data_IF_126940150139
#
_entry.id   IF_126940150139
#
_cell.length_a   1.000
_cell.length_b   1.000
_cell.length_c   1.000
_cell.angle_alpha   90.00
_cell.angle_beta   90.00
_cell.angle_gamma   90.00
#
_symmetry.space_group_name_H-M   'P 1'
#
loop_
_entity.id
_entity.type
_entity.pdbx_description
1 polymer ?
#
# COMPACT_ATOMS: atom_id res chain seq x y z
N UNK A 1 15.31 34.85 6.04
CA UNK A 1 16.26 33.79 5.25
C UNK A 1 14.93 33.37 4.59
N UNK A 2 15.26 32.61 3.29
CA UNK A 2 14.70 31.97 2.58
C UNK A 2 15.19 30.77 2.21
N UNK A 3 14.92 29.47 2.69
CA UNK A 3 15.57 28.50 2.07
C UNK A 3 14.84 27.86 0.90
N UNK A 4 16.33 28.01 -0.15
CA UNK A 4 16.02 27.55 -1.03
C UNK A 4 15.58 25.71 -1.16
N UNK A 5 14.17 25.64 -1.52
CA UNK A 5 13.77 24.28 -1.51
C UNK A 5 14.57 24.10 -2.78
N UNK A 6 15.15 22.62 -3.17
CA UNK A 6 15.57 22.07 -4.77
C UNK A 6 14.33 21.47 -4.99
N UNK A 7 13.52 21.41 -6.11
CA UNK A 7 12.85 20.88 -6.81
C UNK A 7 12.90 19.44 -6.29
N UNK A 8 11.59 18.99 -5.25
CA UNK A 8 11.38 17.78 -5.36
C UNK A 8 11.62 16.92 -7.33
N UNK A 9 12.43 16.13 -6.68
CA UNK A 9 12.70 15.27 -8.73
C UNK A 9 11.23 14.47 -8.55
N UNK A 10 10.57 14.58 -7.50
CA UNK A 10 9.09 14.24 -7.37
C UNK A 10 8.21 14.77 -6.72
N UNK A 11 7.98 16.27 -7.81
CA UNK A 11 7.00 16.92 -6.90
C UNK A 11 5.24 16.79 -6.33
N UNK A 12 4.95 15.60 -7.02
CA UNK A 12 3.64 14.81 -7.08
C UNK A 12 3.80 14.00 -5.93
N UNK A 13 2.95 13.55 -4.78
CA UNK A 13 2.65 12.68 -3.99
C UNK A 13 1.23 12.41 -3.85
N UNK A 14 0.99 10.98 -3.36
CA UNK A 14 -0.19 10.28 -3.13
C UNK A 14 -0.23 9.14 -2.17
N UNK A 15 -0.60 9.03 -0.92
CA UNK A 15 -0.62 8.18 -0.06
C UNK A 15 -2.11 7.35 0.09
N UNK A 16 -2.02 5.96 -0.41
CA UNK A 16 -3.35 4.97 -0.24
C UNK A 16 -3.09 4.23 1.02
N UNK A 17 -4.08 4.02 1.69
CA UNK A 17 -4.41 3.66 3.18
C UNK A 17 -5.41 2.49 2.75
N UNK A 18 -4.87 1.10 2.88
CA UNK A 18 -6.05 0.64 2.99
C UNK A 18 -5.88 -0.88 4.36
N UNK A 19 -6.90 -0.66 5.18
CA UNK A 19 -7.08 -1.72 6.15
C UNK A 19 -7.73 -2.87 6.02
N UNK A 20 -7.09 -3.68 5.98
CA UNK A 20 -6.94 -5.41 5.98
C UNK A 20 -7.73 -5.53 7.34
N UNK A 21 -8.45 -6.86 7.22
CA UNK A 21 -8.92 -7.46 8.59
C UNK A 21 -7.79 -7.73 9.58
N UNK A 22 -6.99 -8.63 8.75
CA UNK A 22 -5.58 -8.93 9.60
C UNK A 22 -4.36 -8.89 9.27
N UNK A 23 -3.57 -8.92 10.27
CA UNK A 23 -1.94 -8.27 10.04
C UNK A 23 -1.54 -9.18 9.09
N UNK A 24 -2.00 -10.60 9.35
CA UNK A 24 -1.77 -11.82 7.84
C UNK A 24 -1.82 -11.83 6.62
N UNK A 25 -3.23 -10.80 6.52
CA UNK A 25 -3.45 -10.58 5.08
C UNK A 25 -2.80 -9.37 4.39
N UNK A 26 -2.33 -8.19 5.72
CA UNK A 26 -1.52 -6.82 5.46
C UNK A 26 -0.05 -7.52 4.92
N UNK A 27 0.34 -8.50 5.54
CA UNK A 27 1.59 -9.00 5.34
C UNK A 27 1.68 -9.43 4.01
N UNK A 28 0.72 -10.24 3.85
CA UNK A 28 0.49 -11.25 2.58
C UNK A 28 0.35 -10.24 1.30
N UNK A 29 -0.61 -9.32 1.42
CA UNK A 29 -0.69 -8.65 0.05
C UNK A 29 0.68 -7.14 0.09
N UNK A 30 1.21 -6.95 1.00
CA UNK A 30 2.60 -6.62 0.72
C UNK A 30 3.39 -7.20 0.05
N UNK A 31 4.03 -8.64 0.54
CA UNK A 31 5.01 -9.02 -0.04
C UNK A 31 4.38 -9.50 -1.00
N UNK A 32 3.23 -9.66 -1.95
CA UNK A 32 3.37 -9.97 -2.98
C UNK A 32 2.94 -8.72 -3.84
N UNK A 33 2.84 -7.77 -3.56
CA UNK A 33 3.18 -6.52 -4.14
C UNK A 33 4.40 -5.72 -4.54
N UNK A 34 5.08 -5.89 -3.83
CA UNK A 34 6.38 -5.76 -3.35
C UNK A 34 7.15 -6.89 -4.40
N UNK A 35 6.69 -7.36 -5.01
CA UNK A 35 7.64 -8.29 -5.92
C UNK A 35 7.41 -7.44 -7.26
N UNK A 36 6.14 -6.82 -7.64
CA UNK A 36 6.23 -6.28 -8.42
C UNK A 36 6.66 -4.61 -8.57
N UNK A 37 7.68 -5.03 -9.64
CA UNK A 37 8.43 -3.08 -9.30
C UNK A 37 7.73 -2.48 -10.28
N UNK A 38 8.12 -0.99 -10.23
CA UNK A 38 7.70 -0.06 -10.90
C UNK A 38 8.32 0.22 -12.34
N UNK A 39 8.02 -0.09 -13.09
CA UNK A 39 8.36 0.39 -14.55
C UNK A 39 9.00 1.71 -14.61
N UNK A 40 8.74 2.58 -14.40
CA UNK A 40 8.62 3.62 -14.66
C UNK A 40 10.15 4.54 -13.38
N UNK A 41 11.03 5.00 -14.56
CA UNK A 41 11.81 5.55 -13.21
C UNK A 41 11.25 7.09 -13.34
N UNK A 42 9.95 7.33 -13.59
CA UNK A 42 9.19 8.92 -13.65
C UNK A 42 8.67 8.71 -11.90
N UNK A 43 8.29 7.52 -11.97
CA UNK A 43 7.96 7.17 -10.29
C UNK A 43 8.56 6.15 -9.63
N UNK A 44 8.33 6.89 -7.88
CA UNK A 44 8.98 6.27 -6.86
C UNK A 44 7.36 5.49 -6.04
N UNK A 45 7.88 4.20 -6.00
CA UNK A 45 6.44 3.39 -4.86
C UNK A 45 7.17 3.24 -3.89
N UNK A 46 6.58 3.05 -2.73
CA UNK A 46 7.22 2.68 -1.22
C UNK A 46 5.96 1.74 -0.76
N UNK A 47 6.16 0.65 0.29
CA UNK A 47 4.77 0.42 1.01
C UNK A 47 5.84 0.28 2.10
N UNK A 48 4.37 0.32 3.46
CA UNK A 48 4.85 0.21 4.65
C UNK A 48 3.11 -0.77 5.18
N UNK A 49 3.24 -0.90 6.36
CA UNK A 49 2.23 -1.89 7.27
C UNK A 49 2.80 -0.84 8.33
N UNK A 50 1.23 0.02 8.76
CA UNK A 50 0.86 0.89 10.01
C UNK A 50 -0.36 -0.05 10.61
N UNK A 51 -0.50 0.70 11.58
CA UNK A 51 -1.53 0.85 12.53
C UNK A 51 -2.83 1.98 12.13
N UNK A 52 -4.00 1.43 12.44
CA UNK A 52 -5.37 2.59 11.90
C UNK A 52 -4.68 3.45 12.58
N UNK A 53 -4.18 3.51 14.53
CA UNK A 53 -3.37 4.72 15.01
C UNK A 53 -2.73 5.49 14.37
N UNK A 54 -1.61 5.16 13.37
CA UNK A 54 -0.27 5.38 13.39
C UNK A 54 0.48 5.47 14.66
N UNK A 55 0.56 4.54 15.33
CA UNK A 55 1.61 4.57 16.45
C UNK A 55 2.35 3.69 16.08
N UNK A 56 3.64 4.18 15.79
CA UNK A 56 5.05 3.51 15.94
C UNK A 56 5.31 2.41 16.40
N UNK A 57 5.09 2.28 17.65
CA UNK A 57 5.04 1.06 19.19
C UNK A 57 4.09 0.15 19.25
N UNK A 58 3.50 0.05 18.58
CA UNK A 58 2.36 -1.17 18.48
C UNK A 58 2.65 -2.45 17.90
N UNK A 59 2.41 -3.59 18.36
CA UNK A 59 2.75 -5.17 17.97
C UNK A 59 2.66 -5.29 16.72
N UNK A 60 3.33 -6.15 16.29
CA UNK A 60 3.32 -6.39 14.82
C UNK A 60 1.95 -7.22 14.30
N UNK A 61 1.24 -7.44 14.99
CA UNK A 61 -0.19 -7.86 14.88
C UNK A 61 -1.16 -7.00 14.65
N UNK A 62 -0.65 -5.72 15.31
CA UNK A 62 -1.87 -4.55 15.16
C UNK A 62 -1.52 -4.11 13.96
N UNK A 63 -0.61 -4.22 13.22
CA UNK A 63 -0.49 -3.58 11.62
C UNK A 63 -1.05 -4.07 10.56
N UNK A 64 -2.47 -3.81 10.69
CA UNK A 64 -3.72 -4.17 9.95
C UNK A 64 -3.47 -3.67 8.36
N UNK A 65 -2.90 -2.03 8.36
CA UNK A 65 -3.19 -0.81 7.31
C UNK A 65 -2.07 -1.46 6.07
N UNK A 66 -2.31 -1.30 4.95
CA UNK A 66 -1.25 -0.95 4.27
C UNK A 66 -1.11 0.22 3.22
N UNK A 67 -0.43 0.85 3.76
CA UNK A 67 0.11 2.32 3.21
C UNK A 67 1.06 2.11 1.45
N UNK A 68 0.70 2.68 0.80
CA UNK A 68 1.24 2.64 -0.77
C UNK A 68 1.32 4.26 -0.70
N UNK A 69 2.65 4.55 -0.74
CA UNK A 69 3.51 5.94 -1.37
C UNK A 69 3.49 6.22 -2.45
N UNK A 70 3.58 6.82 -3.79
CA UNK A 70 3.76 7.12 -4.76
C UNK A 70 4.30 8.69 -5.17
N UNK A 71 5.33 8.58 -5.45
CA UNK A 71 5.96 9.80 -6.28
C UNK A 71 6.31 9.91 -7.69
N UNK A 72 6.01 10.60 -8.23
CA UNK A 72 5.79 11.24 -9.85
C UNK A 72 6.31 12.60 -9.68
N UNK A 73 6.89 12.44 -10.96
CA UNK A 73 7.62 14.13 -11.71
C UNK A 73 5.97 14.92 -12.33
N UNK A 74 4.54 13.39 -12.83
CA UNK A 74 3.69 14.67 -12.83
C UNK A 74 2.28 14.04 -12.63
N UNK A 75 1.31 14.29 -12.48
CA UNK A 75 0.30 13.58 -12.15
C UNK A 75 -0.37 13.03 -13.15
N UNK A 76 0.05 13.12 -14.17
CA UNK A 76 0.01 11.85 -15.45
C UNK A 76 0.41 10.65 -15.09
N UNK A 77 1.66 10.87 -14.71
CA UNK A 77 2.56 9.39 -14.38
C UNK A 77 1.84 8.72 -13.08
N UNK A 78 1.61 9.86 -12.00
CA UNK A 78 0.89 9.38 -11.28
C UNK A 78 -0.45 8.79 -11.54
N UNK A 79 -1.20 8.74 -12.05
CA UNK A 79 -2.76 8.32 -12.70
C UNK A 79 -2.15 7.29 -12.91
N UNK A 80 -1.38 7.01 -14.46
CA UNK A 80 -0.66 5.46 -15.06
C UNK A 80 -0.60 4.64 -13.90
N UNK A 81 0.32 4.80 -13.21
CA UNK A 81 1.11 3.97 -12.12
C UNK A 81 0.21 3.65 -11.02
N UNK A 82 -0.86 4.56 -10.82
CA UNK A 82 -2.08 4.37 -9.33
C UNK A 82 -3.08 3.41 -10.39
N UNK A 83 -3.36 3.39 -11.35
CA UNK A 83 -4.52 2.95 -11.94
C UNK A 83 -3.80 1.31 -12.25
N UNK A 84 -2.40 0.89 -12.69
CA UNK A 84 -2.49 -0.27 -12.90
C UNK A 84 -2.12 -1.12 -11.73
N UNK A 85 -1.94 -0.35 -10.74
CA UNK A 85 -1.68 -1.02 -9.06
C UNK A 85 -2.64 -1.13 -8.65
N UNK A 86 -4.36 -0.75 -8.68
CA UNK A 86 -5.10 -0.70 -8.53
C UNK A 86 -5.93 -2.26 -8.97
N UNK A 87 -5.26 -2.60 -10.10
CA UNK A 87 -5.68 -3.62 -10.95
C UNK A 87 -4.72 -4.80 -10.57
N UNK A 88 -3.43 -4.55 -10.20
CA UNK A 88 -2.79 -5.76 -9.53
C UNK A 88 -3.47 -6.00 -7.86
N UNK A 89 -3.56 -4.92 -6.86
CA UNK A 89 -4.34 -5.20 -6.09
C UNK A 89 -5.49 -5.94 -5.74
N UNK A 90 -6.16 -5.30 -6.84
CA UNK A 90 -7.96 -6.32 -7.13
C UNK A 90 -7.35 -7.55 -7.17
N UNK A 91 -6.36 -8.05 -7.64
CA UNK A 91 -6.14 -9.35 -8.56
C UNK A 91 -5.49 -10.23 -7.07
N UNK A 92 -4.82 -9.31 -6.41
CA UNK A 92 -4.52 -9.87 -4.73
C UNK A 92 -5.34 -10.47 -4.09
N UNK A 93 -6.29 -9.23 -3.77
CA UNK A 93 -7.32 -9.00 -2.64
C UNK A 93 -8.64 -10.31 -3.41
N UNK A 94 -8.85 -10.56 -4.72
CA UNK A 94 -9.69 -11.85 -5.21
C UNK A 94 -8.94 -12.96 -4.70
N UNK A 95 -7.79 -12.75 -5.09
CA UNK A 95 -6.99 -14.32 -4.60
C UNK A 95 -7.33 -14.90 -3.21
N UNK A 96 -7.07 -13.57 -2.37
CA UNK A 96 -7.02 -13.83 -0.94
C UNK A 96 -8.62 -14.55 -0.17
N UNK A 97 -9.98 -13.72 -0.82
CA UNK A 97 -11.06 -14.27 -1.16
C UNK A 97 -11.39 -15.17 -1.11
N UNK A 98 -10.93 -16.38 -2.11
CA UNK A 98 -11.15 -17.00 -2.70
C UNK A 98 -10.61 -18.18 -2.07
N UNK A 99 -9.20 -18.20 -1.40
CA UNK A 99 -8.25 -18.74 -0.72
C UNK A 99 -8.08 -18.91 0.38
N UNK A 100 -8.24 -17.77 1.39
CA UNK A 100 -8.85 -17.85 2.75
C UNK A 100 -9.67 -18.02 3.18
N UNK A 101 -10.62 -18.52 2.62
CA UNK A 101 -11.51 -19.12 3.81
C UNK A 101 -11.95 -19.37 5.03
N UNK A 102 -10.70 -19.89 5.67
CA UNK A 102 -10.65 -19.83 7.12
C UNK A 102 -10.31 -18.93 7.61
N UNK A 103 -10.59 -17.74 7.65
CA UNK A 103 -9.96 -16.26 8.12
C UNK A 103 -11.55 -15.53 8.07
N UNK A 104 -12.05 -15.64 6.82
CA UNK A 104 -13.55 -15.39 6.85
C UNK A 104 -14.49 -15.73 8.63
N UNK A 105 -14.47 -17.04 8.27
CA UNK A 105 -15.39 -17.82 9.16
C UNK A 105 -14.91 -17.62 11.12
N UNK A 106 -13.61 -16.70 11.09
CA UNK A 106 -13.17 -16.62 12.53
C UNK A 106 -14.29 -14.99 13.00
N UNK A 107 -14.68 -14.36 12.49
CA UNK A 107 -15.22 -13.57 13.27
C UNK A 107 -16.83 -14.18 13.35
N UNK A 108 -17.40 -14.99 12.49
CA UNK A 108 -18.91 -15.46 12.55
C UNK A 108 -19.19 -16.81 14.03
N UNK A 109 -18.11 -16.58 14.98
CA UNK A 109 -18.40 -17.98 16.19
C UNK A 109 -18.47 -16.43 17.90
N UNK A 110 -18.95 -15.50 17.78
CA UNK A 110 -19.54 -14.80 18.83
C UNK A 110 -21.03 -14.68 19.04
#
# INVERSE_FOLDING_TARGET
MASNGTPSEFPYTLTISLPLPTNRLASAALRTLEVDTELSPFVKRSFALTTPTKEQTADEEAKTVLETTYCATTNRMLRVSVNGFMENLAVVLGVMEELDVDVLDADDEK
#
